data_IF_521322031717
#
_entry.id   IF_521322031717
#
_cell.length_a   1.000
_cell.length_b   1.000
_cell.length_c   1.000
_cell.angle_alpha   90.00
_cell.angle_beta   90.00
_cell.angle_gamma   90.00
#
_symmetry.space_group_name_H-M   'P 1'
#
loop_
_entity.id
_entity.type
_entity.pdbx_description
1 polymer ?
#
# COMPACT_ATOMS: atom_id res chain seq x y z
N UNK A 1 -12.85 14.45 2.98
CA UNK A 1 -12.92 14.05 3.66
C UNK A 1 -11.67 12.57 3.41
N UNK A 2 -10.31 13.24 4.57
CA UNK A 2 -9.56 12.45 4.60
C UNK A 2 -9.56 11.05 5.30
N UNK A 3 -8.91 10.06 5.35
CA UNK A 3 -8.94 8.80 6.20
C UNK A 3 -7.26 8.67 6.93
N UNK A 4 -7.29 8.77 7.88
CA UNK A 4 -6.30 7.96 8.58
C UNK A 4 -5.43 6.99 8.08
N UNK A 5 -4.05 6.95 8.12
CA UNK A 5 -3.58 5.89 7.32
C UNK A 5 -2.91 5.18 8.51
N UNK A 6 -2.42 4.03 8.48
CA UNK A 6 -1.22 3.65 9.01
C UNK A 6 -0.46 2.56 8.36
N UNK A 7 1.02 2.91 8.67
CA UNK A 7 2.03 2.01 8.19
C UNK A 7 2.39 0.98 9.15
N UNK A 8 2.47 -0.75 8.14
CA UNK A 8 3.46 -1.77 8.49
C UNK A 8 4.48 -1.41 8.48
N UNK A 9 5.47 -2.05 9.41
CA UNK A 9 6.79 -2.16 9.76
C UNK A 9 7.47 -2.57 8.53
N UNK A 10 6.79 -3.10 7.39
CA UNK A 10 7.75 -3.71 6.33
C UNK A 10 7.31 -2.50 5.31
N UNK A 11 6.39 -1.92 5.40
CA UNK A 11 6.41 -0.63 4.79
C UNK A 11 7.66 0.27 4.96
N UNK A 12 7.57 0.75 6.56
CA UNK A 12 8.37 1.57 6.72
C UNK A 12 9.58 1.77 6.17
N UNK A 13 10.45 0.35 6.72
CA UNK A 13 11.93 -0.45 6.45
C UNK A 13 11.95 -0.29 4.71
N UNK A 14 11.22 -0.55 4.23
CA UNK A 14 11.28 -0.34 2.33
C UNK A 14 11.21 1.37 1.82
N UNK A 15 10.12 1.92 2.55
CA UNK A 15 10.17 3.14 2.36
C UNK A 15 11.21 3.95 2.68
N UNK A 16 11.78 3.51 3.73
CA UNK A 16 13.50 4.28 4.05
C UNK A 16 14.54 3.87 2.92
N UNK A 17 14.30 3.29 2.44
CA UNK A 17 15.58 2.36 1.25
C UNK A 17 15.15 3.27 0.20
N UNK A 18 14.07 3.25 -0.59
CA UNK A 18 13.72 3.79 -1.61
C UNK A 18 12.55 5.17 -1.84
N UNK A 19 13.04 5.63 -1.17
CA UNK A 19 11.49 7.11 -1.22
C UNK A 19 12.54 7.92 -0.07
N UNK A 20 12.54 9.02 -0.53
CA UNK A 20 12.70 10.01 0.84
C UNK A 20 11.46 10.60 1.55
N UNK A 21 12.50 11.44 2.06
CA UNK A 21 10.69 11.52 3.51
C UNK A 21 9.89 12.64 2.77
N UNK A 22 10.11 13.20 2.08
CA UNK A 22 8.81 14.14 1.17
C UNK A 22 8.19 13.17 0.51
N UNK A 23 8.91 12.35 -0.55
CA UNK A 23 7.72 11.23 -1.20
C UNK A 23 7.38 10.07 0.00
N UNK A 24 7.49 10.02 0.60
CA UNK A 24 6.43 9.26 1.86
C UNK A 24 5.76 9.96 2.37
N UNK A 25 5.96 10.98 2.42
CA UNK A 25 5.02 12.11 3.09
C UNK A 25 3.66 12.10 2.05
N UNK A 26 3.73 12.56 0.50
CA UNK A 26 3.43 12.69 -0.52
C UNK A 26 2.22 10.80 -0.75
N UNK A 27 3.22 9.99 -0.13
CA UNK A 27 2.39 8.59 -0.71
C UNK A 27 1.00 8.83 0.51
N UNK A 28 1.31 9.32 1.38
CA UNK A 28 0.32 8.93 2.42
C UNK A 28 -0.67 10.30 2.72
N UNK A 29 -0.66 10.98 2.42
CA UNK A 29 -1.60 12.49 2.15
C UNK A 29 -1.98 11.83 1.04
N UNK A 30 -1.95 11.54 -0.18
CA UNK A 30 -2.26 11.09 -1.15
C UNK A 30 -3.54 9.83 -1.24
N UNK A 31 -2.96 8.91 -0.66
CA UNK A 31 -3.77 7.59 -0.05
C UNK A 31 -4.80 8.35 1.08
N UNK A 32 -4.59 8.83 1.47
CA UNK A 32 -5.61 9.80 2.49
C UNK A 32 -6.58 10.49 1.95
N UNK A 33 -6.30 11.10 1.19
CA UNK A 33 -7.16 11.77 0.39
C UNK A 33 -8.28 10.48 -1.07
N UNK A 34 -7.56 9.95 -1.16
CA UNK A 34 -8.02 9.22 -2.88
C UNK A 34 -8.05 7.39 -2.43
N UNK A 35 -8.21 6.89 -1.04
CA UNK A 35 -8.34 5.83 -0.19
C UNK A 35 -8.47 4.60 -1.85
N UNK A 36 -9.04 4.98 -3.01
CA UNK A 36 -9.63 3.99 -4.51
C UNK A 36 -8.51 4.09 -5.00
N UNK A 37 -7.55 4.62 -5.05
CA UNK A 37 -6.99 5.21 -6.54
C UNK A 37 -5.83 4.04 -6.84
N UNK A 38 -5.72 3.36 -6.41
CA UNK A 38 -5.00 2.19 -6.61
C UNK A 38 -5.66 0.79 -6.85
N UNK A 39 -5.04 0.35 -8.21
CA UNK A 39 -5.84 -0.74 -9.06
C UNK A 39 -6.26 -2.25 -8.01
N UNK A 40 -7.19 -2.70 -7.27
CA UNK A 40 -7.64 -4.33 -6.88
C UNK A 40 -6.86 -5.27 -7.65
N UNK A 41 -6.37 -5.83 -6.71
CA UNK A 41 -5.38 -7.11 -6.58
C UNK A 41 -6.30 -8.13 -6.54
N UNK A 42 -6.97 -9.23 -7.48
CA UNK A 42 -7.31 -9.83 -7.67
C UNK A 42 -7.28 -11.25 -6.36
N UNK A 43 -7.91 -11.78 -5.45
CA UNK A 43 -7.45 -12.83 -4.52
C UNK A 43 -6.58 -12.57 -3.67
N UNK A 44 -6.88 -11.27 -3.14
CA UNK A 44 -5.99 -11.04 -1.52
C UNK A 44 -7.06 -10.08 -0.64
N UNK A 45 -8.80 -10.04 -0.86
CA UNK A 45 -9.56 -9.82 -0.26
C UNK A 45 -9.75 -8.01 -0.56
N UNK A 46 -9.14 -7.63 -1.02
CA UNK A 46 -9.45 -6.34 -1.59
C UNK A 46 -8.11 -5.46 -1.77
N UNK A 47 -7.24 -5.66 -1.23
CA UNK A 47 -5.54 -5.39 -1.44
C UNK A 47 -5.67 -4.06 -2.94
N UNK A 48 -4.56 -3.02 -2.49
CA UNK A 48 -4.80 -2.31 -3.95
C UNK A 48 -3.20 -1.88 -4.13
N UNK A 49 -2.79 -1.88 -5.31
CA UNK A 49 -1.97 -1.58 -6.39
C UNK A 49 -1.84 -0.06 -6.89
N UNK A 50 -1.15 0.94 -5.99
CA UNK A 50 -0.94 2.60 -6.97
C UNK A 50 0.14 2.18 -7.23
N UNK A 51 0.15 2.65 -8.71
CA UNK A 51 1.35 2.96 -9.07
C UNK A 51 1.98 4.42 -8.79
N UNK A 52 3.06 4.78 -8.22
CA UNK A 52 3.25 6.12 -7.81
C UNK A 52 4.77 6.58 -8.41
N UNK A 53 4.85 7.95 -8.95
CA UNK A 53 6.11 8.30 -10.15
C UNK A 53 6.71 9.06 -9.08
N UNK A 54 7.96 9.14 -9.13
CA UNK A 54 9.00 10.32 -8.82
C UNK A 54 8.98 11.35 -9.69
N UNK A 55 8.92 12.66 -8.51
CA UNK A 55 9.06 13.41 -9.55
C UNK A 55 11.19 13.90 -9.70
N UNK A 56 11.68 14.21 -11.17
CA UNK A 56 12.61 14.11 -11.24
C UNK A 56 13.52 13.65 -11.62
N UNK A 57 13.25 11.74 -11.11
CA UNK A 57 13.57 10.79 -11.76
C UNK A 57 13.14 10.33 -12.85
N UNK A 58 14.26 9.85 -13.80
CA UNK A 58 13.99 9.02 -15.30
C UNK A 58 13.04 7.75 -14.84
N UNK A 59 12.90 7.28 -16.48
CA UNK A 59 12.42 6.19 -16.45
C UNK A 59 12.12 4.35 -15.30
N UNK A 60 13.13 4.94 -14.60
CA UNK A 60 13.18 3.90 -13.28
C UNK A 60 12.89 4.30 -11.95
N UNK A 61 12.46 5.77 -11.70
CA UNK A 61 12.27 6.38 -10.65
C UNK A 61 11.35 5.53 -9.77
N UNK A 62 10.40 5.18 -10.51
CA UNK A 62 8.95 5.20 -9.49
C UNK A 62 8.58 3.74 -8.50
N UNK A 63 7.90 3.51 -7.54
CA UNK A 63 7.64 2.80 -7.00
C UNK A 63 6.36 2.04 -7.16
N UNK A 64 5.68 1.49 -7.04
CA UNK A 64 4.18 0.31 -6.73
C UNK A 64 4.19 0.11 -4.99
N UNK A 65 3.20 0.66 -4.58
CA UNK A 65 2.19 0.87 -3.00
C UNK A 65 1.35 -0.15 -3.14
N UNK A 66 1.85 -0.98 -2.22
CA UNK A 66 0.52 -1.86 -1.56
C UNK A 66 -0.16 -1.38 -0.37
N UNK A 67 -1.25 -1.37 -0.51
CA UNK A 67 -1.86 -1.26 0.83
C UNK A 67 -3.63 -1.54 0.82
N UNK A 68 -4.13 -1.98 1.80
CA UNK A 68 -5.56 -1.71 2.38
C UNK A 68 -6.48 -0.80 2.74
N UNK A 69 -7.64 -0.34 2.04
CA UNK A 69 -8.64 0.18 2.53
C UNK A 69 -9.88 -0.53 2.43
N UNK A 70 -10.27 -0.58 3.50
CA UNK A 70 -11.58 -1.49 3.76
C UNK A 70 -12.87 -0.48 3.78
N UNK A 71 -13.27 0.56 4.87
CA UNK A 71 -14.30 1.80 5.36
C UNK A 71 -13.63 2.86 5.61
N UNK A 72 -14.18 4.31 6.36
CA UNK A 72 -13.84 4.72 7.31
C UNK A 72 -13.53 4.42 8.56
N UNK A 73 -14.27 3.24 8.77
CA UNK A 73 -14.03 2.49 10.05
C UNK A 73 -13.01 2.11 10.42
N UNK A 74 -12.15 2.27 9.76
CA UNK A 74 -10.74 1.55 9.95
C UNK A 74 -9.63 2.65 9.11
N UNK A 75 -8.36 2.67 9.52
CA UNK A 75 -7.48 3.24 8.69
C UNK A 75 -7.10 2.49 7.55
N UNK A 76 -6.89 3.34 7.00
CA UNK A 76 -5.80 2.00 5.32
C UNK A 76 -4.91 2.17 6.29
N UNK A 77 -4.59 0.73 5.51
CA UNK A 77 -3.02 0.20 5.94
C UNK A 77 -1.86 0.28 4.69
N UNK A 78 -0.88 0.90 4.74
CA UNK A 78 -0.01 0.79 3.75
C UNK A 78 1.42 -0.43 4.53
N UNK A 79 0.92 -1.39 3.42
CA UNK A 79 1.64 -3.17 3.60
C UNK A 79 2.94 -3.34 3.23
N UNK A 80 2.92 -2.62 1.88
CA UNK A 80 4.71 -2.82 1.65
C UNK A 80 4.72 -1.90 0.39
N UNK A 81 5.86 -1.21 -0.24
CA UNK A 81 5.82 -0.37 -1.23
C UNK A 81 7.39 -1.39 -1.87
N UNK A 82 7.58 -1.28 -3.44
CA UNK A 82 8.07 -2.07 -4.00
C UNK A 82 9.30 -1.14 -5.48
N UNK A 83 10.42 -1.02 -5.72
CA UNK A 83 10.55 -0.51 -6.48
C UNK A 83 10.03 -1.07 -8.20
N UNK A 84 10.10 0.08 -8.95
CA UNK A 84 9.06 -0.82 -10.25
C UNK A 84 9.82 -1.49 -11.35
N UNK A 85 11.01 -2.32 -10.80
CA UNK A 85 11.90 -3.60 -11.46
C UNK A 85 11.60 -4.66 -10.27
N UNK A 86 11.44 -4.34 -9.14
CA UNK A 86 11.93 -5.60 -8.26
C UNK A 86 10.66 -6.44 -8.30
N UNK A 87 9.48 -6.31 -8.56
CA UNK A 87 8.37 -7.15 -8.73
C UNK A 87 7.84 -6.90 -10.38
N UNK A 88 7.30 -7.89 -11.43
CA UNK A 88 6.72 -7.72 -12.03
C UNK A 88 4.92 -8.25 -11.77
N UNK A 89 4.87 -9.16 -10.41
CA UNK A 89 3.19 -9.63 -10.26
C UNK A 89 3.32 -10.58 -8.85
N UNK A 90 2.53 -10.60 -8.17
CA UNK A 90 2.19 -11.50 -6.78
C UNK A 90 2.07 -12.50 -7.34
N UNK A 91 2.82 -13.52 -6.81
CA UNK A 91 2.58 -15.02 -7.06
C UNK A 91 1.21 -15.50 -6.38
N UNK A 92 0.68 -16.99 -6.39
CA UNK A 92 -0.73 -16.85 -5.74
C UNK A 92 -0.67 -17.25 -4.57
N UNK A 93 0.78 -17.93 -3.69
CA UNK A 93 0.96 -18.12 -2.40
C UNK A 93 0.88 -16.15 -1.73
N UNK A 94 2.09 -15.43 -2.05
CA UNK A 94 1.68 -13.69 -2.21
C UNK A 94 0.16 -13.66 -1.91
N UNK A 95 -0.69 -13.34 -2.30
CA UNK A 95 -1.99 -13.47 -2.56
C UNK A 95 -2.52 -13.88 -2.07
N UNK A 96 -2.66 -15.12 -0.94
CA UNK A 96 -2.97 -15.82 -0.25
C UNK A 96 -2.67 -15.52 1.12
N UNK A 97 -1.30 -15.56 1.45
CA UNK A 97 -0.82 -14.47 2.19
C UNK A 97 -1.56 -12.90 3.05
N UNK A 98 -1.65 -12.09 1.42
CA UNK A 98 -2.34 -11.01 1.58
C UNK A 98 -3.78 -10.69 2.10
N UNK A 99 -4.70 -11.89 1.50
CA UNK A 99 -5.70 -12.84 1.71
C UNK A 99 -5.95 -12.24 3.43
N UNK A 100 -5.12 -13.77 4.17
CA UNK A 100 -4.94 -13.77 5.42
C UNK A 100 -4.40 -12.62 6.67
N UNK A 101 -3.93 -11.83 6.08
CA UNK A 101 -3.59 -10.38 6.12
C UNK A 101 -4.33 -9.27 6.82
N UNK A 102 -5.14 -9.47 5.44
CA UNK A 102 -6.47 -8.75 5.41
C UNK A 102 -7.45 -8.91 6.60
N UNK A 103 -7.84 -10.25 6.37
CA UNK A 103 -8.84 -10.96 7.41
C UNK A 103 -8.09 -10.43 9.06
N UNK A 104 -7.10 -11.03 9.17
CA UNK A 104 -6.43 -9.94 10.70
C UNK A 104 -6.37 -8.47 10.70
N UNK A 105 -6.25 -7.89 9.68
CA UNK A 105 -6.39 -6.86 9.75
C UNK A 105 -7.85 -5.82 10.09
N UNK A 106 -8.79 -6.81 9.58
CA UNK A 106 -9.96 -6.36 10.01
C UNK A 106 -10.39 -6.75 11.37
N UNK A 107 -10.09 -7.70 11.45
CA UNK A 107 -10.62 -8.44 12.68
C UNK A 107 -9.58 -7.95 14.25
N UNK A 108 -9.15 -7.29 13.89
CA UNK A 108 -8.00 -6.42 14.30
C UNK A 108 -8.55 -4.67 14.71
N UNK A 109 -9.20 -4.29 14.01
CA UNK A 109 -9.51 -2.91 13.79
C UNK A 109 -11.16 -2.90 13.84
N UNK A 110 -11.68 -4.07 13.84
CA UNK A 110 -13.18 -3.74 13.78
C UNK A 110 -13.85 -4.80 14.83
N UNK A 111 -13.17 -5.56 15.45
CA UNK A 111 -13.46 -6.39 16.55
C UNK A 111 -14.44 -7.63 15.87
N UNK A 112 -14.55 -8.01 14.69
CA UNK A 112 -15.46 -8.79 14.21
C UNK A 112 -14.76 -10.14 14.30
#
# INVERSE_FOLDING_TARGET
MLITVAELGEYQRRAEKLLVESERHDIVNYVAAFPKAGDLIKGTGGVRKLRWRREGKGKSGGVRVIYYFHSQRMPLYLLTVFAKNERADLSQAERNKLALLVDTLVDSALGE
#
